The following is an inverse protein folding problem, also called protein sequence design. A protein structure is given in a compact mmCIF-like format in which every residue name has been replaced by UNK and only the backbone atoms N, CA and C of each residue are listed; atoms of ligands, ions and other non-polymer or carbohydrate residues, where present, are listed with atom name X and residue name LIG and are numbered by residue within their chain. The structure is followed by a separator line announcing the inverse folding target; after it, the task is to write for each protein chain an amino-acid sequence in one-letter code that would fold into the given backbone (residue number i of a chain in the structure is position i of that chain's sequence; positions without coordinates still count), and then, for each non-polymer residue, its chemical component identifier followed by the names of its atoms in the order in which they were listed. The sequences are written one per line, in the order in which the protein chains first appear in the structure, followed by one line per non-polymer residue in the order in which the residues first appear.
data_IF_218191753567
#
_entry.id   IF_218191753567
#
_cell.length_a   1.000
_cell.length_b   1.000
_cell.length_c   1.000
_cell.angle_alpha   90.00
_cell.angle_beta   90.00
_cell.angle_gamma   90.00
#
_symmetry.space_group_name_H-M   'P 1'
#
loop_
_entity.id
_entity.type
_entity.pdbx_description
1 polymer ?
#
# COMPACT_ATOMS: atom_id res chain seq x y z
N UNK A 1 23.23 -23.04 3.41
CA UNK A 1 22.67 -21.97 3.96
C UNK A 1 22.33 -21.15 2.84
N UNK A 2 21.28 -20.77 1.96
CA UNK A 2 20.66 -19.86 1.33
C UNK A 2 20.40 -19.13 2.27
N UNK A 3 21.64 -17.40 2.12
CA UNK A 3 20.98 -16.60 2.73
C UNK A 3 19.45 -16.07 2.29
N UNK A 4 18.68 -15.80 3.12
CA UNK A 4 17.24 -15.26 3.21
C UNK A 4 17.11 -14.56 2.90
N UNK A 5 16.71 -13.61 1.25
CA UNK A 5 16.24 -12.29 0.97
C UNK A 5 15.49 -11.90 1.29
N UNK A 6 15.37 -10.93 1.94
CA UNK A 6 14.29 -9.81 2.33
C UNK A 6 13.52 -9.15 1.34
N UNK A 7 12.13 -9.09 1.56
CA UNK A 7 11.71 -8.35 0.77
C UNK A 7 12.06 -6.53 0.70
N UNK A 8 13.02 -6.08 1.85
CA UNK A 8 13.65 -4.84 1.70
C UNK A 8 14.94 -4.96 1.49
N UNK A 9 15.63 -6.25 1.36
CA UNK A 9 16.76 -6.13 0.59
C UNK A 9 16.87 -5.47 -0.59
N UNK A 10 18.22 -5.23 -1.30
CA UNK A 10 18.76 -4.36 -2.42
C UNK A 10 18.19 -5.52 -3.57
N UNK A 11 17.76 -5.59 -4.78
CA UNK A 11 18.10 -6.10 -5.82
C UNK A 11 19.41 -7.08 -6.38
N UNK A 12 20.23 -6.36 -5.83
CA UNK A 12 21.89 -7.20 -5.73
C UNK A 12 22.51 -8.00 -5.27
N UNK A 13 21.46 -8.24 -3.75
CA UNK A 13 21.37 -9.72 -3.04
C UNK A 13 20.62 -10.94 -4.08
N UNK A 14 19.68 -10.51 -5.00
CA UNK A 14 19.62 -11.75 -6.29
C UNK A 14 20.64 -12.01 -6.82
N UNK A 15 21.42 -10.98 -7.15
CA UNK A 15 22.97 -11.46 -8.19
C UNK A 15 24.18 -12.45 -6.87
N UNK A 16 23.87 -11.93 -5.82
CA UNK A 16 24.49 -12.82 -4.95
C UNK A 16 24.41 -14.23 -4.51
N UNK A 17 23.09 -14.17 -4.52
CA UNK A 17 22.17 -15.39 -4.47
C UNK A 17 21.99 -16.38 -5.71
N UNK A 18 22.55 -15.90 -6.96
CA UNK A 18 22.67 -16.25 -8.47
C UNK A 18 21.72 -16.47 -9.03
N UNK A 19 20.55 -16.12 -8.23
CA UNK A 19 19.12 -16.22 -9.27
C UNK A 19 18.97 -15.05 -10.67
N UNK A 20 19.60 -13.66 -10.46
CA UNK A 20 20.31 -13.35 -11.67
C UNK A 20 21.43 -12.68 -11.79
N UNK A 21 21.97 -12.66 -13.43
CA UNK A 21 23.64 -12.18 -12.80
C UNK A 21 23.73 -10.28 -12.79
N UNK A 22 24.77 -10.09 -12.04
CA UNK A 22 25.07 -8.89 -11.95
C UNK A 22 24.24 -7.59 -13.29
N UNK A 23 24.67 -8.13 -14.28
CA UNK A 23 24.34 -6.92 -15.16
C UNK A 23 22.63 -6.80 -15.55
N UNK A 24 21.89 -7.57 -15.25
CA UNK A 24 20.45 -7.60 -14.75
C UNK A 24 19.99 -6.86 -13.57
N UNK A 25 21.09 -7.30 -12.39
CA UNK A 25 20.49 -6.60 -11.92
C UNK A 25 20.77 -4.93 -11.03
N UNK A 26 21.64 -4.61 -12.15
CA UNK A 26 22.30 -3.17 -12.16
C UNK A 26 21.47 -2.35 -13.24
N UNK A 27 20.51 -3.21 -14.68
CA UNK A 27 19.50 -2.71 -15.39
C UNK A 27 18.21 -2.56 -14.49
N UNK A 28 17.83 -3.45 -13.93
CA UNK A 28 16.43 -3.34 -12.54
C UNK A 28 16.98 -2.02 -11.58
N UNK A 29 18.02 -1.67 -11.03
CA UNK A 29 18.18 -0.41 -10.00
C UNK A 29 17.99 0.91 -11.06
N UNK A 30 19.22 0.76 -12.49
CA UNK A 30 18.70 1.86 -13.05
C UNK A 30 17.54 1.60 -13.66
N UNK A 31 16.50 1.08 -13.39
CA UNK A 31 15.03 1.48 -13.89
C UNK A 31 14.25 1.45 -13.09
N UNK A 32 14.78 1.48 -11.32
CA UNK A 32 13.85 1.97 -10.48
C UNK A 32 13.40 0.98 -9.78
N UNK A 33 13.82 -0.28 -10.35
CA UNK A 33 13.81 -1.44 -9.68
C UNK A 33 14.96 -1.82 -8.22
N UNK A 34 15.02 -0.96 -7.71
CA UNK A 34 16.13 -0.87 -6.53
C UNK A 34 16.11 -2.17 -5.45
N UNK A 35 14.92 -2.40 -5.10
CA UNK A 35 14.56 -3.55 -4.00
C UNK A 35 13.58 -4.66 -4.68
N UNK A 36 13.79 -5.58 -3.64
CA UNK A 36 12.95 -7.24 -4.07
C UNK A 36 11.66 -6.88 -3.89
N UNK A 37 11.34 -5.70 -3.00
CA UNK A 37 9.75 -5.17 -2.57
C UNK A 37 9.20 -4.51 -4.24
N UNK A 38 10.12 -3.98 -4.88
CA UNK A 38 9.82 -3.32 -6.31
C UNK A 38 9.49 -4.07 -7.68
N UNK A 39 10.46 -5.37 -7.49
CA UNK A 39 10.12 -6.67 -8.17
C UNK A 39 8.45 -7.52 -7.44
N UNK A 40 8.84 -7.52 -6.50
CA UNK A 40 7.10 -8.50 -6.15
C UNK A 40 5.86 -7.08 -6.14
N UNK A 41 6.55 -5.67 -6.63
CA UNK A 41 5.02 -4.74 -6.85
C UNK A 41 4.92 -5.22 -8.87
N UNK A 42 6.03 -5.29 -9.18
CA UNK A 42 6.16 -5.06 -10.73
C UNK A 42 5.49 -6.36 -11.44
N UNK A 43 4.29 -5.96 -12.59
CA UNK A 43 4.29 -6.62 -13.34
C UNK A 43 4.82 -7.45 -14.06
N UNK A 44 4.84 -8.74 -14.88
CA UNK A 44 5.70 -8.78 -15.81
C UNK A 44 5.95 -7.88 -17.19
N UNK A 45 4.94 -7.20 -17.63
CA UNK A 45 5.20 -6.00 -18.26
C UNK A 45 5.75 -5.30 -17.98
N UNK A 46 6.15 -4.46 -16.74
CA UNK A 46 6.70 -3.90 -16.12
C UNK A 46 8.05 -4.24 -16.36
N UNK A 47 8.49 -5.46 -15.65
CA UNK A 47 9.89 -5.92 -16.30
C UNK A 47 10.28 -5.78 -17.47
N UNK A 48 9.58 -6.38 -18.59
CA UNK A 48 9.52 -6.29 -20.22
C UNK A 48 9.64 -5.48 -20.86
N UNK A 49 9.47 -3.54 -19.72
CA UNK A 49 9.74 -2.37 -20.06
C UNK A 49 11.10 -2.19 -20.03
N UNK A 50 11.73 -3.34 -19.15
CA UNK A 50 13.53 -3.03 -18.92
C UNK A 50 14.33 -3.70 -20.18
N UNK A 51 15.16 -2.91 -20.69
CA UNK A 51 16.49 -3.32 -21.49
C UNK A 51 17.16 -4.66 -21.18
N UNK A 52 17.14 -5.62 -22.37
CA UNK A 52 17.33 -6.80 -22.20
C UNK A 52 16.47 -7.65 -21.25
N UNK A 53 15.38 -7.63 -20.20
CA UNK A 53 14.68 -8.38 -20.16
C UNK A 53 13.73 -8.29 -20.53
N UNK A 54 13.41 -9.89 -21.37
CA UNK A 54 12.82 -10.43 -22.37
C UNK A 54 11.65 -11.20 -21.47
N UNK A 55 10.17 -11.51 -22.14
CA UNK A 55 9.16 -12.38 -21.12
C UNK A 55 9.97 -13.59 -20.49
N UNK A 56 10.41 -13.81 -21.12
CA UNK A 56 11.22 -15.58 -20.46
C UNK A 56 11.95 -15.15 -18.82
N UNK A 57 12.65 -13.59 -19.54
CA UNK A 57 13.25 -13.49 -18.11
C UNK A 57 12.92 -12.70 -16.95
N UNK A 58 11.62 -11.78 -17.70
CA UNK A 58 10.89 -11.45 -16.45
C UNK A 58 9.85 -12.29 -15.87
N UNK A 59 9.33 -13.55 -16.25
CA UNK A 59 9.16 -14.72 -15.56
C UNK A 59 9.98 -15.29 -14.35
N UNK A 60 11.32 -15.36 -14.70
CA UNK A 60 12.04 -16.10 -14.15
C UNK A 60 12.69 -15.39 -12.87
N UNK A 61 12.69 -13.84 -13.29
CA UNK A 61 12.58 -12.84 -12.08
C UNK A 61 11.69 -12.85 -10.72
N UNK A 62 10.41 -12.85 -11.85
CA UNK A 62 9.15 -12.88 -10.43
C UNK A 62 9.25 -13.96 -9.25
N UNK A 63 9.43 -15.46 -10.19
CA UNK A 63 9.67 -16.68 -9.89
C UNK A 63 11.02 -16.51 -8.30
N UNK A 64 11.30 -16.01 -8.90
CA UNK A 64 12.59 -15.89 -7.98
C UNK A 64 12.44 -14.68 -6.36
N UNK A 65 11.13 -14.16 -7.05
CA UNK A 65 10.72 -13.40 -5.30
C UNK A 65 9.63 -13.79 -5.19
N UNK A 66 8.87 -14.44 -5.53
CA UNK A 66 7.89 -14.85 -5.42
C UNK A 66 7.34 -15.72 -4.10
N UNK A 67 8.41 -16.31 -3.76
CA UNK A 67 8.57 -17.23 -2.43
C UNK A 67 8.88 -16.32 -1.32
N UNK A 68 9.49 -14.29 -1.01
CA UNK A 68 10.09 -13.90 -0.96
C UNK A 68 8.40 -13.65 -0.33
N UNK A 69 8.19 -13.67 1.21
CA UNK A 69 6.98 -12.95 2.00
C UNK A 69 7.63 -11.68 2.46
N UNK A 70 6.71 -10.21 2.50
CA UNK A 70 6.82 -9.33 2.72
C UNK A 70 7.01 -9.51 4.32
N UNK A 71 7.39 -8.92 4.91
CA UNK A 71 7.31 -8.74 6.67
C UNK A 71 6.25 -8.33 6.90
N UNK A 72 5.63 -8.89 7.28
CA UNK A 72 4.56 -8.28 7.81
C UNK A 72 4.44 -7.30 9.19
N UNK A 73 4.09 -5.85 8.58
CA UNK A 73 4.02 -4.61 9.38
C UNK A 73 3.72 -5.11 10.71
N UNK A 74 2.67 -6.05 10.76
CA UNK A 74 1.87 -6.07 12.18
C UNK A 74 1.57 -7.58 12.05
N UNK A 75 1.95 -8.41 13.52
CA UNK A 75 1.19 -9.68 13.92
C UNK A 75 -0.01 -9.22 14.72
N UNK A 76 -1.34 -10.24 14.65
CA UNK A 76 -2.67 -9.14 14.98
C UNK A 76 -3.05 -9.39 15.94
N UNK A 77 -1.68 -9.22 17.37
CA UNK A 77 -2.08 -9.02 18.76
C UNK A 77 -1.57 -8.26 19.64
N UNK A 78 -0.82 -6.62 18.66
CA UNK A 78 -0.47 -5.80 18.83
C UNK A 78 -0.36 -4.89 17.69
N UNK A 79 -2.05 -4.07 17.65
CA UNK A 79 -2.11 -3.09 16.14
C UNK A 79 -1.47 -2.06 15.90
N UNK A 80 -0.39 -1.81 16.13
CA UNK A 80 0.14 -0.56 15.68
C UNK A 80 0.70 -0.27 14.52
N UNK A 81 -0.15 -0.34 13.33
CA UNK A 81 0.00 0.00 12.32
C UNK A 81 0.75 1.50 11.58
N UNK A 82 2.19 1.47 11.45
CA UNK A 82 2.92 2.85 11.83
C UNK A 82 3.23 3.46 10.30
N UNK A 83 2.32 2.80 8.84
CA UNK A 83 2.24 3.35 8.17
C UNK A 83 2.60 4.68 7.68
N UNK A 84 3.20 5.34 6.68
CA UNK A 84 3.71 6.77 6.78
C UNK A 84 2.65 7.11 5.09
N UNK A 85 2.30 8.50 5.19
CA UNK A 85 2.47 8.91 3.71
C UNK A 85 3.27 8.30 2.95
N UNK A 86 3.12 8.17 1.54
CA UNK A 86 3.55 8.20 0.47
C UNK A 86 4.26 6.62 0.19
N UNK A 87 4.30 5.83 1.69
CA UNK A 87 4.05 4.20 1.53
C UNK A 87 3.74 3.38 0.66
N UNK A 88 3.78 2.50 0.29
CA UNK A 88 2.81 1.67 -0.12
C UNK A 88 2.96 0.19 0.36
N UNK A 89 1.38 0.18 0.84
CA UNK A 89 1.29 -1.05 1.50
C UNK A 89 0.53 -2.05 0.17
N UNK A 90 1.12 -3.59 0.90
CA UNK A 90 0.11 -4.73 0.17
C UNK A 90 -0.86 -5.37 1.62
N UNK A 91 -2.27 -5.46 1.21
CA UNK A 91 -3.52 -5.74 1.60
C UNK A 91 -3.97 -7.18 1.43
N UNK A 92 -3.38 -8.12 2.24
CA UNK A 92 -4.30 -9.25 1.85
C UNK A 92 -5.33 -9.44 3.11
N UNK A 93 -6.77 -9.81 2.26
CA UNK A 93 -8.14 -9.67 2.66
C UNK A 93 -8.16 -11.27 3.67
N UNK A 94 -8.59 -11.59 4.85
CA UNK A 94 -9.14 -12.43 5.28
C UNK A 94 -9.70 -13.68 4.62
N UNK A 95 -11.22 -12.59 4.37
CA UNK A 95 -12.10 -13.58 3.49
C UNK A 95 -12.17 -13.63 2.09
N UNK A 96 -11.20 -13.12 1.13
CA UNK A 96 -11.33 -12.72 -0.21
C UNK A 96 -9.97 -13.02 -0.62
N UNK A 97 -9.76 -13.06 -1.84
CA UNK A 97 -8.41 -12.77 -2.87
C UNK A 97 -8.19 -11.44 -2.67
N UNK A 98 -6.86 -11.15 -2.05
CA UNK A 98 -6.83 -9.89 -1.70
C UNK A 98 -6.15 -8.68 -2.96
N UNK A 99 -6.68 -7.86 -2.61
CA UNK A 99 -6.10 -6.83 -4.16
C UNK A 99 -4.99 -7.08 -4.64
N UNK A 100 -4.24 -7.34 -6.08
CA UNK A 100 -3.61 -8.18 -6.77
C UNK A 100 -2.38 -6.59 -6.73
N UNK A 101 -2.92 -5.89 -6.82
CA UNK A 101 -1.78 -4.36 -6.64
C UNK A 101 -1.91 -3.76 -5.18
N UNK A 102 -0.80 -2.80 -4.97
CA UNK A 102 -0.31 -2.28 -3.61
C UNK A 102 -0.97 -0.98 -3.89
N UNK A 103 -1.19 -0.69 -2.42
CA UNK A 103 -2.04 1.05 -2.13
C UNK A 103 -1.01 1.61 -1.65
N UNK A 104 -0.93 3.03 -2.52
CA UNK A 104 -0.03 3.85 -1.66
C UNK A 104 -0.95 4.86 -0.21
N UNK A 105 -0.35 5.24 1.02
CA UNK A 105 -1.05 5.88 1.71
C UNK A 105 -0.65 7.22 1.03
N UNK A 106 -2.08 7.76 1.12
CA UNK A 106 -2.59 9.21 0.63
C UNK A 106 -2.87 9.87 1.83
N UNK A 107 -3.35 9.78 2.37
CA UNK A 107 -3.75 10.42 4.37
C UNK A 107 -3.76 9.60 5.23
N UNK A 108 -3.60 10.09 6.06
CA UNK A 108 -3.28 9.57 7.36
C UNK A 108 -3.57 10.33 8.69
N UNK A 109 -4.58 9.91 9.53
CA UNK A 109 -4.63 10.59 11.01
C UNK A 109 -3.24 10.17 11.79
N UNK A 110 -3.09 10.95 13.09
CA UNK A 110 -2.23 10.50 14.47
C UNK A 110 -3.19 9.35 15.20
N UNK A 111 -2.12 8.44 15.36
CA UNK A 111 -3.04 7.16 15.91
C UNK A 111 -3.83 7.84 17.21
N UNK A 112 -4.63 7.55 17.23
CA UNK A 112 -5.61 7.70 18.68
C UNK A 112 -5.32 6.27 19.72
N UNK A 113 -4.80 6.93 20.74
CA UNK A 113 -4.60 5.67 21.94
C UNK A 113 -5.68 5.64 22.33
N UNK A 114 -5.95 4.27 22.78
CA UNK A 114 -6.95 4.49 23.97
C UNK A 114 -6.73 3.10 24.96
N UNK A 115 -7.28 3.10 26.25
CA UNK A 115 -7.09 2.09 27.15
C UNK A 115 -8.06 0.63 27.39
N UNK A 116 -8.05 -0.58 26.55
CA UNK A 116 -8.67 -1.71 26.83
C UNK A 116 -8.97 -2.13 28.34
N UNK A 117 -10.12 -2.83 29.03
CA UNK A 117 -10.84 -2.99 30.08
C UNK A 117 -9.95 -3.91 30.44
N UNK A 118 -8.88 -5.16 29.94
CA UNK A 118 -8.07 -5.72 30.38
C UNK A 118 -6.46 -5.40 30.57
N UNK A 119 -6.29 -3.87 30.21
CA UNK A 119 -4.89 -3.03 30.75
C UNK A 119 -3.96 -2.98 29.01
N UNK A 120 -4.63 -3.52 28.31
CA UNK A 120 -4.19 -3.37 27.12
C UNK A 120 -4.04 -1.91 26.43
N UNK A 121 -2.87 -1.63 25.67
CA UNK A 121 -3.23 -0.29 24.84
C UNK A 121 -3.43 -0.45 23.81
N UNK A 122 -4.32 -0.09 23.14
CA UNK A 122 -4.77 0.06 21.42
C UNK A 122 -4.78 1.29 20.81
N UNK A 123 -4.26 1.72 19.58
CA UNK A 123 -4.23 3.02 18.79
C UNK A 123 -5.33 2.22 17.78
N UNK A 124 -6.33 3.24 17.49
CA UNK A 124 -7.38 3.24 16.58
C UNK A 124 -6.65 4.52 15.06
N UNK A 125 -6.23 3.80 14.35
CA UNK A 125 -5.82 4.83 12.76
C UNK A 125 -6.40 4.64 11.66
N UNK A 126 -7.31 6.04 11.20
CA UNK A 126 -7.58 5.88 10.17
C UNK A 126 -6.53 5.71 8.97
N UNK A 127 -6.42 5.27 7.82
CA UNK A 127 -5.41 5.60 6.82
C UNK A 127 -6.19 5.43 5.44
N UNK A 128 -5.83 6.83 4.66
CA UNK A 128 -6.51 6.71 3.44
C UNK A 128 -5.63 5.91 2.49
N UNK A 129 -6.12 5.34 1.49
CA UNK A 129 -5.62 4.33 0.46
C UNK A 129 -5.85 5.13 -0.64
N UNK A 130 -4.88 5.07 -1.89
CA UNK A 130 -5.20 4.93 -3.38
C UNK A 130 -4.66 3.86 -4.27
N UNK A 131 -4.90 3.23 -4.93
CA UNK A 131 -4.31 2.28 -6.07
C UNK A 131 -3.76 3.21 -7.01
N UNK A 132 -3.95 4.38 -7.09
CA UNK A 132 -3.43 4.99 -8.39
C UNK A 132 -2.48 6.29 -7.77
N UNK A 133 -0.85 6.60 -7.74
CA UNK A 133 -0.04 7.61 -7.35
C UNK A 133 0.15 8.45 -7.65
N UNK A 134 -0.45 8.82 -8.86
CA UNK A 134 -0.55 10.54 -9.18
C UNK A 134 -2.00 10.52 -9.36
N UNK A 135 -2.41 12.29 -9.46
CA UNK A 135 -3.92 12.26 -10.20
C UNK A 135 -4.16 13.01 -11.45
N UNK A 136 -4.17 11.82 -12.27
CA UNK A 136 -4.84 12.32 -13.63
C UNK A 136 -5.67 11.19 -13.97
N UNK A 137 -6.97 11.44 -13.81
CA UNK A 137 -8.01 10.56 -14.41
C UNK A 137 -9.30 9.98 -13.44
N UNK A 138 -10.34 10.46 -14.29
CA UNK A 138 -11.36 10.11 -13.33
C UNK A 138 -12.39 8.44 -12.72
N UNK A 139 -11.28 7.85 -12.35
CA UNK A 139 -11.59 6.77 -11.30
C UNK A 139 -10.30 6.54 -10.67
N UNK A 140 -10.47 7.49 -9.58
CA UNK A 140 -9.59 7.10 -8.02
C UNK A 140 -10.42 5.76 -7.41
N UNK A 141 -10.00 4.87 -7.20
CA UNK A 141 -10.00 4.08 -6.26
C UNK A 141 -9.60 3.88 -5.27
N UNK A 142 -9.70 4.89 -4.14
CA UNK A 142 -9.90 4.99 -3.00
C UNK A 142 -10.39 4.17 -1.95
N UNK A 143 -9.88 3.77 -0.34
CA UNK A 143 -10.66 3.40 0.62
C UNK A 143 -9.58 3.97 1.60
N UNK A 144 -10.80 3.23 2.95
CA UNK A 144 -10.14 3.96 4.45
C UNK A 144 -9.70 2.75 4.83
N UNK A 145 -8.62 2.26 4.95
CA UNK A 145 -7.99 1.40 6.02
C UNK A 145 -8.25 1.50 7.63
N UNK A 146 -8.82 1.09 8.27
CA UNK A 146 -8.97 1.14 9.41
C UNK A 146 -8.88 0.59 10.40
N UNK A 147 -7.95 0.70 11.32
CA UNK A 147 -6.70 0.04 12.59
C UNK A 147 -8.02 0.03 13.68
N UNK A 148 -8.61 -1.22 14.27
CA UNK A 148 -9.11 -0.83 15.79
C UNK A 148 -9.08 -2.41 16.73
N UNK A 149 -9.49 -1.95 17.31
CA UNK A 149 -9.37 -3.50 18.25
C UNK A 149 -9.93 -4.97 18.15
N UNK A 150 -11.21 -4.38 16.80
CA UNK A 150 -11.32 -5.64 16.01
C UNK A 150 -10.43 -6.12 15.27
N UNK A 151 -9.52 -5.53 14.92
CA UNK A 151 -8.17 -5.94 14.09
C UNK A 151 -8.36 -4.97 12.97
N UNK A 152 -7.94 -4.94 11.44
CA UNK A 152 -7.78 -4.35 10.45
C UNK A 152 -8.66 -4.71 9.50
N UNK A 153 -9.83 -3.22 9.18
CA UNK A 153 -10.53 -3.93 7.69
C UNK A 153 -10.57 -2.31 6.74
N UNK A 154 -10.99 -2.79 5.67
CA UNK A 154 -11.62 -1.91 4.39
C UNK A 154 -12.38 -1.28 5.06
N UNK A 155 -13.04 0.07 4.86
CA UNK A 155 -13.92 0.89 4.69
C UNK A 155 -13.59 1.33 3.33
N UNK A 156 -15.30 1.75 2.74
CA UNK A 156 -15.83 2.54 0.98
C UNK A 156 -14.47 1.51 0.33
N UNK A 157 -14.81 0.18 0.32
CA UNK A 157 -14.13 -0.53 -0.79
C UNK A 157 -14.42 -0.35 -2.20
N UNK A 158 -13.42 0.13 -3.03
CA UNK A 158 -13.42 0.40 -4.29
C UNK A 158 -14.26 -0.65 -5.01
N UNK A 159 -15.51 -0.55 -5.66
CA UNK A 159 -16.10 -1.34 -6.24
C UNK A 159 -17.28 -1.01 -7.18
N UNK A 160 -17.37 -1.75 -8.46
CA UNK A 160 -17.80 -0.51 -9.72
C UNK A 160 -19.28 -0.95 -8.85
N UNK A 161 -19.96 -1.67 -7.67
CA UNK A 161 -21.67 -1.60 -7.21
C UNK A 161 -21.30 -1.82 -6.24
N UNK A 162 -21.67 -1.45 -5.15
CA UNK A 162 -21.74 -1.13 -4.03
C UNK A 162 -23.08 -2.08 -3.17
N UNK A 163 -24.20 -1.97 -4.75
CA UNK A 163 -25.67 -2.82 -4.47
C UNK A 163 -25.16 -4.15 -3.71
N UNK A 164 -24.38 -4.71 -4.63
CA UNK A 164 -24.30 -6.43 -4.03
C UNK A 164 -23.59 -6.45 -2.73
N UNK A 165 -23.17 -5.35 -2.02
CA UNK A 165 -22.29 -5.58 -1.18
C UNK A 165 -22.73 -4.66 0.44
N UNK A 166 -23.83 -4.31 -0.06
CA UNK A 166 -24.38 -3.32 1.45
C UNK A 166 -24.69 -4.13 2.52
N UNK A 167 -23.62 -5.02 3.36
CA UNK A 167 -24.04 -5.69 4.23
C UNK A 167 -22.40 -5.63 5.22
N UNK A 168 -21.78 -6.14 4.89
CA UNK A 168 -20.39 -6.06 5.20
C UNK A 168 -19.74 -4.46 6.14
N UNK A 169 -19.64 -4.27 7.41
CA UNK A 169 -19.23 -3.12 8.14
C UNK A 169 -17.62 -2.77 7.58
N UNK A 170 -17.12 -2.69 6.65
CA UNK A 170 -15.74 -3.13 6.28
C UNK A 170 -15.74 -4.48 5.71
N UNK A 171 -13.92 -4.61 4.61
CA UNK A 171 -13.79 -5.67 4.24
C UNK A 171 -12.84 -6.44 5.53
N UNK A 172 -12.70 -7.57 6.21
CA UNK A 172 -11.60 -7.72 6.95
C UNK A 172 -9.97 -8.07 6.61
N UNK A 173 -9.22 -7.54 6.74
CA UNK A 173 -8.04 -7.77 6.15
C UNK A 173 -7.34 -8.92 7.59
N UNK A 174 -6.35 -9.90 6.95
CA UNK A 174 -5.35 -10.97 7.45
C UNK A 174 -4.17 -9.82 7.59
N UNK A 175 -3.63 -9.64 6.51
CA UNK A 175 -2.23 -8.71 6.90
C UNK A 175 -2.32 -7.47 6.11
N UNK A 176 -1.22 -6.72 6.96
CA UNK A 176 -1.16 -5.39 5.57
C UNK A 176 0.93 -5.89 5.72
N UNK A 177 1.30 -5.47 4.54
CA UNK A 177 2.93 -5.12 4.28
C UNK A 177 3.42 -4.00 3.78
N UNK A 178 4.51 -3.55 4.45
CA UNK A 178 5.40 -2.66 3.50
C UNK A 178 5.92 -3.18 1.97
N UNK A 179 5.71 -2.60 1.13
CA UNK A 179 5.80 -3.21 -0.19
C UNK A 179 6.88 -1.98 -0.62
N UNK A 180 6.82 -0.62 0.30
CA UNK A 180 7.89 0.43 -0.73
C UNK A 180 7.19 1.66 -0.20
N UNK A 181 7.55 3.03 -1.21
CA UNK A 181 7.40 4.03 -1.39
C UNK A 181 7.17 4.68 -2.83
N UNK A 182 6.04 5.56 -2.52
CA UNK A 182 5.95 6.33 -4.37
C UNK A 182 7.06 7.42 -4.54
N UNK A 183 7.38 7.30 -5.75
CA UNK A 183 8.41 8.35 -6.30
C UNK A 183 8.32 9.55 -5.33
N UNK A 184 9.69 10.06 -5.40
CA UNK A 184 9.56 11.74 -5.21
C UNK A 184 9.08 12.82 -5.45
N UNK A 185 8.73 13.18 -6.50
CA UNK A 185 7.74 13.30 -7.18
C UNK A 185 6.43 13.50 -6.75
N UNK A 186 5.85 12.17 -6.70
CA UNK A 186 4.26 11.87 -6.60
C UNK A 186 4.41 11.96 -4.64
N UNK A 187 5.37 11.40 -3.91
CA UNK A 187 5.77 12.00 -2.74
C UNK A 187 5.56 13.29 -2.31
N UNK A 188 5.77 14.25 -3.41
CA UNK A 188 5.94 15.80 -3.08
C UNK A 188 4.26 16.28 -3.29
N UNK A 189 4.00 15.44 -4.45
CA UNK A 189 2.25 16.57 -4.80
C UNK A 189 1.38 16.17 -3.44
N UNK A 190 2.06 14.43 -2.91
CA UNK A 190 0.85 14.20 -1.45
C UNK A 190 1.19 14.77 -0.66
N UNK A 191 2.17 15.27 -0.50
CA UNK A 191 2.66 16.20 0.85
C UNK A 191 1.87 17.68 0.25
N UNK A 192 1.82 18.21 -0.36
CA UNK A 192 1.37 19.26 -1.46
C UNK A 192 -0.22 19.40 -1.12
N UNK A 193 -0.82 18.57 -1.30
CA UNK A 193 -2.06 18.13 -1.14
C UNK A 193 -3.14 18.34 0.10
N UNK A 194 -1.80 16.92 1.41
CA UNK A 194 -2.40 17.18 2.49
C UNK A 194 -2.28 18.43 3.09
N UNK A 195 -1.09 19.27 3.07
CA UNK A 195 -1.14 20.66 3.53
C UNK A 195 -1.92 21.54 2.82
N UNK A 196 -2.77 21.44 1.82
CA UNK A 196 -4.16 22.41 1.44
C UNK A 196 -5.37 21.74 2.25
N UNK A 197 -5.26 20.67 2.50
CA UNK A 197 -6.50 19.95 3.60
C UNK A 197 -6.81 20.39 4.69
N UNK A 198 -5.41 20.41 5.46
CA UNK A 198 -4.91 20.52 6.82
C UNK A 198 -5.46 22.85 6.44
N UNK A 199 -4.99 23.20 5.61
CA UNK A 199 -5.38 24.62 5.79
C UNK A 199 -7.03 24.72 5.36
N UNK A 200 -7.83 24.77 6.69
CA UNK A 200 -9.10 25.48 6.27
C UNK A 200 -9.11 27.03 6.47
N UNK A 201 -9.76 27.24 4.80
CA UNK A 201 -9.78 28.41 4.66
C UNK A 201 -10.72 29.20 5.77
N UNK A 202 -9.60 30.10 6.64
CA UNK A 202 -10.28 31.27 7.39
C UNK A 202 -11.29 32.49 6.69
N UNK A 203 -12.29 31.85 6.39
CA UNK A 203 -13.53 32.92 6.37
C UNK A 203 -14.31 32.44 5.38
N UNK A 204 -14.54 30.95 4.66
CA UNK A 204 -15.85 30.71 4.23
C UNK A 204 -16.60 29.43 4.36
N UNK A 205 -17.96 29.89 4.65
CA UNK A 205 -18.74 29.10 5.18
C UNK A 205 -19.69 28.57 4.33
N UNK A 206 -19.38 28.55 3.06
CA UNK A 206 -19.59 27.41 2.06
C UNK A 206 -19.95 25.90 2.14
N UNK A 207 -18.41 25.77 2.78
CA UNK A 207 -18.13 24.16 3.33
C UNK A 207 -19.21 23.60 3.78
N UNK A 208 -19.92 23.48 4.56
CA UNK A 208 -21.36 23.13 5.07
C UNK A 208 -22.92 22.72 4.05
N UNK A 209 -22.80 23.37 2.88
CA UNK A 209 -23.22 22.70 1.74
C UNK A 209 -23.21 21.81 1.15
N UNK A 210 -22.14 20.81 1.14
CA UNK A 210 -22.07 19.80 0.97
C UNK A 210 -22.49 18.33 1.50
N UNK A 211 -22.05 18.18 3.24
CA UNK A 211 -22.85 17.36 3.48
C UNK A 211 -24.67 17.54 3.95
N UNK A 212 -24.86 18.13 3.90
CA UNK A 212 -26.66 18.50 4.18
C UNK A 212 -27.74 18.16 3.06
N UNK A 213 -26.78 17.43 1.77
CA UNK A 213 -27.44 17.21 0.76
C UNK A 213 -27.59 16.02 0.42
N UNK A 214 -27.38 14.66 1.38
CA UNK A 214 -28.02 13.68 1.07
C UNK A 214 -29.08 12.75 2.15
N UNK A 215 -30.12 13.61 2.81
CA UNK A 215 -30.82 13.59 3.13
C UNK A 215 -32.20 14.06 2.28
N UNK A 216 -32.88 13.56 1.92
CA UNK A 216 -34.53 13.22 1.12
C UNK A 216 -34.39 12.60 0.69
#
# INVERSE_FOLDING_TARGET
MMSEVTATDHVHELADTGEISAAIADRLDDNGFETIADLLIADQKDLEDVPYVGAGRAADILAAVDDVEPEPLVDSREVVLEATLGEKLRVTMADRRGYANAFAVIDTEEPTVWETPDGDTWRTRRIRLSQKMAGDGADHEECDLVVGADGVRIEDPPVKSQKRYSRAKGWRVESVGAVGRVEAVAFAQLRGQQEQADVKPEGDDTWRKYQSRGEA
#
